data_IF_453202646826
#
_entry.id   IF_453202646826
#
_cell.length_a   1.000
_cell.length_b   1.000
_cell.length_c   1.000
_cell.angle_alpha   90.00
_cell.angle_beta   90.00
_cell.angle_gamma   90.00
#
_symmetry.space_group_name_H-M   'P 1'
#
loop_
_entity.id
_entity.type
_entity.pdbx_description
1 polymer ?
#
# COMPACT_ATOMS: atom_id res chain seq x y z
N UNK A 1 37.73 24.64 -12.70
CA UNK A 1 36.96 23.42 -12.19
C UNK A 1 35.81 23.14 -12.50
N UNK A 2 35.61 22.20 -13.51
CA UNK A 2 34.58 22.28 -14.02
C UNK A 2 33.51 21.06 -13.27
N UNK A 3 32.51 21.94 -12.33
CA UNK A 3 31.45 21.55 -11.35
C UNK A 3 30.95 20.62 -12.59
N UNK A 4 31.08 19.28 -12.69
CA UNK A 4 30.19 18.34 -12.88
C UNK A 4 28.39 18.52 -12.31
N UNK A 5 27.79 19.34 -12.43
CA UNK A 5 26.32 19.03 -12.05
C UNK A 5 25.66 17.97 -12.86
N UNK A 6 25.38 16.88 -12.38
CA UNK A 6 24.77 16.21 -12.72
C UNK A 6 22.92 16.88 -12.78
N UNK A 7 22.52 16.35 -14.01
CA UNK A 7 21.36 16.98 -14.98
C UNK A 7 20.45 16.39 -13.42
N UNK A 8 19.48 17.46 -12.67
CA UNK A 8 18.41 17.28 -11.53
C UNK A 8 17.24 16.17 -11.77
N UNK A 9 17.22 15.77 -13.71
CA UNK A 9 16.29 15.56 -14.05
C UNK A 9 16.93 13.13 -13.76
N UNK A 10 18.32 13.57 -13.52
CA UNK A 10 18.31 12.28 -13.30
C UNK A 10 18.52 11.78 -12.05
N UNK A 11 18.40 13.00 -11.47
CA UNK A 11 18.05 12.04 -9.77
C UNK A 11 16.77 11.85 -8.84
N UNK A 12 17.06 10.44 -8.37
CA UNK A 12 15.94 10.36 -7.61
C UNK A 12 16.20 10.37 -6.04
N UNK A 13 15.35 11.85 -5.75
CA UNK A 13 15.64 12.02 -4.06
C UNK A 13 14.91 10.62 -3.35
N UNK A 14 15.89 10.44 -2.27
CA UNK A 14 15.90 9.00 -1.15
C UNK A 14 14.35 9.16 -0.57
N UNK A 15 14.22 10.45 0.13
CA UNK A 15 13.64 10.91 0.82
C UNK A 15 12.02 11.57 0.48
N UNK A 16 12.22 11.85 -0.68
CA UNK A 16 10.71 11.69 -1.64
C UNK A 16 9.89 10.25 -1.67
N UNK A 17 11.32 9.58 -2.12
CA UNK A 17 10.94 8.16 -2.38
C UNK A 17 9.92 7.48 -0.61
N UNK A 18 11.05 7.62 0.51
CA UNK A 18 10.65 7.04 1.38
C UNK A 18 9.36 8.07 2.24
N UNK A 19 8.75 9.31 1.64
CA UNK A 19 7.63 9.57 2.02
C UNK A 19 6.58 9.04 1.03
N UNK A 20 6.76 8.71 -0.24
CA UNK A 20 6.09 8.31 -0.81
C UNK A 20 5.08 6.98 -0.59
N UNK A 21 6.62 6.02 0.25
CA UNK A 21 6.89 4.43 0.48
C UNK A 21 5.70 4.28 1.86
N UNK A 22 5.50 5.62 2.80
CA UNK A 22 5.00 5.80 3.74
C UNK A 22 3.76 6.28 3.57
N UNK A 23 3.45 6.68 2.61
CA UNK A 23 1.56 7.12 2.20
C UNK A 23 1.59 6.20 1.76
N UNK A 24 1.67 5.08 0.85
CA UNK A 24 1.12 3.82 0.51
C UNK A 24 1.39 2.82 1.64
N UNK A 25 2.00 2.85 2.79
CA UNK A 25 1.83 1.83 3.62
C UNK A 25 0.70 2.40 4.78
N UNK A 26 0.41 3.79 4.90
CA UNK A 26 -0.63 4.54 5.20
C UNK A 26 -1.78 3.84 5.00
N UNK A 27 -1.87 4.07 3.66
CA UNK A 27 -3.22 4.27 3.18
C UNK A 27 -3.08 2.57 3.08
N UNK A 28 -2.72 1.40 2.89
CA UNK A 28 -3.07 0.06 2.69
C UNK A 28 -3.37 -0.19 4.45
N UNK A 29 -2.72 0.18 5.46
CA UNK A 29 -3.15 0.30 6.98
C UNK A 29 -4.38 0.84 6.98
N UNK A 30 -4.91 1.60 6.91
CA UNK A 30 -6.26 2.35 6.68
C UNK A 30 -7.46 1.59 6.03
N UNK A 31 -7.38 1.54 4.92
CA UNK A 31 -8.18 0.68 3.88
C UNK A 31 -8.29 -1.18 5.08
N UNK A 32 -7.29 -1.47 5.53
CA UNK A 32 -7.17 -2.99 6.39
C UNK A 32 -8.12 -2.78 7.50
N UNK A 33 -7.83 -1.54 8.08
CA UNK A 33 -8.76 -1.32 9.35
C UNK A 33 -9.94 -1.01 8.96
N UNK A 34 -10.89 -0.17 8.00
CA UNK A 34 -12.00 -0.20 7.42
C UNK A 34 -12.44 -1.44 6.83
N UNK A 35 -11.87 -2.34 6.13
CA UNK A 35 -12.15 -3.83 5.81
C UNK A 35 -12.48 -4.66 7.35
N UNK A 36 -11.63 -4.60 8.05
CA UNK A 36 -12.35 -5.03 9.07
C UNK A 36 -13.55 -4.59 10.20
N UNK A 37 -13.43 -3.07 10.12
CA UNK A 37 -14.76 -2.86 10.30
C UNK A 37 -15.53 -3.37 9.56
N UNK A 38 -15.69 -3.32 8.79
CA UNK A 38 -16.79 -3.76 7.04
C UNK A 38 -17.43 -5.23 7.68
N UNK A 39 -16.40 -6.49 7.88
CA UNK A 39 -16.59 -7.29 8.23
C UNK A 39 -17.19 -7.20 9.18
N UNK A 40 -16.87 -6.75 10.38
CA UNK A 40 -17.58 -6.95 11.79
C UNK A 40 -18.83 -6.34 11.67
N UNK A 41 -19.70 -5.85 10.73
CA UNK A 41 -20.96 -5.50 10.65
C UNK A 41 -21.83 -6.50 9.72
N UNK A 42 -20.82 -7.07 8.89
CA UNK A 42 -21.83 -7.69 7.74
C UNK A 42 -21.17 -8.90 7.20
N UNK A 43 -20.55 -9.80 8.17
CA UNK A 43 -20.54 -11.27 9.10
C UNK A 43 -21.86 -11.81 8.31
N UNK A 44 -22.21 -12.92 8.29
CA UNK A 44 -23.24 -13.84 7.98
C UNK A 44 -24.12 -13.72 8.77
N UNK A 45 -24.08 -13.57 10.29
CA UNK A 45 -24.97 -13.48 11.22
C UNK A 45 -25.58 -12.27 11.84
N UNK A 46 -24.77 -11.21 11.18
CA UNK A 46 -25.33 -9.64 11.08
C UNK A 46 -25.57 -9.67 10.14
N UNK A 47 -25.95 -10.02 9.03
CA UNK A 47 -26.67 -9.77 7.33
C UNK A 47 -28.03 -10.47 8.02
N UNK A 48 -27.69 -12.36 8.34
CA UNK A 48 -29.25 -12.77 8.67
C UNK A 48 -29.92 -12.18 9.71
N UNK A 49 -29.45 -11.42 11.07
CA UNK A 49 -30.11 -11.00 11.85
C UNK A 49 -30.75 -9.62 11.42
N UNK A 50 -30.35 -8.65 10.48
CA UNK A 50 -30.35 -7.82 9.93
C UNK A 50 -31.52 -7.88 9.40
N UNK A 51 -31.60 -8.81 8.41
CA UNK A 51 -32.88 -9.03 7.50
C UNK A 51 -33.85 -9.93 8.30
N UNK A 52 -33.45 -10.07 9.22
CA UNK A 52 -35.02 -11.02 10.14
C UNK A 52 -35.91 -12.01 9.37
N UNK A 53 -36.64 -12.29 10.52
CA UNK A 53 -37.30 -13.62 10.11
C UNK A 53 -38.66 -13.10 8.86
N UNK A 54 -38.76 -11.57 8.42
CA UNK A 54 -39.35 -10.91 7.18
C UNK A 54 -39.19 -10.67 6.14
N UNK A 55 -38.15 -11.01 5.61
CA UNK A 55 -37.47 -11.52 4.22
C UNK A 55 -36.97 -12.95 4.40
N UNK A 56 -38.18 -13.68 4.09
CA UNK A 56 -38.01 -15.46 3.43
C UNK A 56 -37.17 -15.00 1.85
N UNK A 57 -36.63 -14.44 1.25
CA UNK A 57 -35.79 -14.60 0.03
C UNK A 57 -34.75 -14.31 1.05
N UNK A 58 -34.22 -16.11 0.96
CA UNK A 58 -33.18 -16.65 1.29
C UNK A 58 -31.86 -16.54 -0.04
N UNK A 59 -32.68 -16.17 -1.10
CA UNK A 59 -31.91 -15.41 -2.30
C UNK A 59 -31.31 -14.38 -1.95
N UNK A 60 -31.93 -13.16 -1.64
CA UNK A 60 -31.82 -11.69 -1.29
C UNK A 60 -30.47 -11.77 0.17
N UNK A 61 -30.40 -12.45 1.02
CA UNK A 61 -29.71 -13.32 2.34
C UNK A 61 -28.12 -13.37 1.48
N UNK A 62 -28.46 -14.33 0.61
CA UNK A 62 -27.18 -15.01 -0.05
C UNK A 62 -26.54 -14.09 -0.76
N UNK A 63 -27.52 -13.27 -1.81
CA UNK A 63 -26.71 -12.10 -2.20
C UNK A 63 -25.67 -11.28 -1.51
N UNK A 64 -26.36 -10.72 -0.88
CA UNK A 64 -25.80 -9.85 0.07
C UNK A 64 -24.53 -10.57 1.07
N UNK A 65 -24.81 -11.76 1.43
CA UNK A 65 -23.17 -12.30 1.69
C UNK A 65 -22.25 -12.80 0.99
N UNK A 66 -22.76 -13.50 -0.02
CA UNK A 66 -21.43 -13.31 -1.38
C UNK A 66 -21.21 -11.65 -1.59
N UNK A 67 -21.75 -10.70 -1.82
CA UNK A 67 -21.42 -9.69 -2.38
C UNK A 67 -20.61 -8.89 -1.13
N UNK A 68 -20.58 -9.16 0.07
CA UNK A 68 -20.36 -8.82 1.31
C UNK A 68 -18.56 -9.91 0.81
N UNK A 69 -18.50 -10.90 1.11
CA UNK A 69 -17.45 -11.50 0.98
C UNK A 69 -16.78 -10.80 0.07
N UNK A 70 -16.90 -11.01 -1.04
CA UNK A 70 -16.92 -10.34 -2.76
C UNK A 70 -15.85 -9.12 -2.49
N UNK A 71 -16.57 -8.12 -1.71
CA UNK A 71 -16.19 -6.58 -1.67
C UNK A 71 -14.85 -6.63 -0.42
N UNK A 72 -14.97 -7.63 0.67
CA UNK A 72 -13.82 -7.81 1.24
C UNK A 72 -12.72 -8.40 0.66
N UNK A 73 -12.59 -9.35 -0.38
CA UNK A 73 -11.82 -10.11 -0.51
C UNK A 73 -10.89 -8.99 -1.27
N UNK A 74 -11.92 -7.72 -2.22
CA UNK A 74 -11.21 -7.26 -3.62
C UNK A 74 -10.52 -6.50 -3.08
N UNK A 75 -11.25 -5.82 -1.84
CA UNK A 75 -10.46 -4.53 -1.14
C UNK A 75 -9.25 -4.86 -0.10
N UNK A 76 -9.12 -6.29 0.55
CA UNK A 76 -8.33 -7.10 0.80
C UNK A 76 -6.65 -7.36 0.10
N UNK A 77 -7.11 -7.43 -1.30
CA UNK A 77 -6.30 -7.50 -2.34
C UNK A 77 -5.63 -6.26 -2.58
N UNK A 78 -6.48 -5.08 -2.67
CA UNK A 78 -5.79 -3.96 -3.22
C UNK A 78 -4.75 -3.34 -1.85
N UNK A 79 -5.37 -3.45 -0.43
CA UNK A 79 -4.59 -3.08 0.94
C UNK A 79 -2.99 -3.90 0.57
N UNK A 80 -3.41 -4.93 0.16
CA UNK A 80 -2.11 -6.02 0.17
C UNK A 80 -0.87 -5.22 -1.08
N UNK A 81 -1.87 -4.91 -2.26
CA UNK A 81 -0.91 -4.36 -3.13
C UNK A 81 -0.09 -3.19 -2.73
N UNK A 82 -1.30 -2.01 -2.00
CA UNK A 82 -0.47 -0.98 -1.60
C UNK A 82 0.23 -1.05 -0.58
N UNK A 83 0.76 -2.24 0.18
CA UNK A 83 1.65 -2.76 1.15
C UNK A 83 2.91 -2.88 0.59
N UNK A 84 2.98 -3.74 -1.06
CA UNK A 84 3.65 -4.25 -1.88
C UNK A 84 4.14 -3.13 -2.66
N UNK A 85 3.76 -2.15 -2.75
CA UNK A 85 4.02 -0.68 -3.50
C UNK A 85 5.08 0.00 -2.51
N UNK A 86 4.87 0.60 -1.28
CA UNK A 86 5.20 0.65 -0.07
C UNK A 86 6.62 0.02 -0.07
N UNK A 87 6.46 -0.80 -0.06
CA UNK A 87 7.69 -1.89 0.65
C UNK A 87 8.69 -1.51 -0.58
N UNK A 88 8.80 -1.90 -2.22
CA UNK A 88 9.01 -1.46 -3.33
C UNK A 88 9.55 -0.43 -3.26
N UNK A 89 9.30 0.59 -2.83
CA UNK A 89 9.42 2.59 -2.97
C UNK A 89 10.68 2.52 -1.36
N UNK A 90 10.17 2.10 -0.44
CA UNK A 90 11.47 1.93 0.70
C UNK A 90 12.77 1.09 0.08
N UNK A 91 12.73 0.31 -0.38
CA UNK A 91 13.60 -0.75 -1.07
C UNK A 91 14.37 0.31 -1.88
N UNK A 92 13.89 0.64 -2.76
CA UNK A 92 14.31 1.59 -3.84
C UNK A 92 14.98 2.76 -3.14
N UNK A 93 14.76 3.58 -2.44
CA UNK A 93 14.78 4.74 -1.67
C UNK A 93 16.27 4.36 -0.77
N UNK A 94 16.46 3.01 -0.48
CA UNK A 94 17.62 2.75 0.50
C UNK A 94 18.83 2.66 -0.59
N UNK A 95 18.21 2.07 -1.84
CA UNK A 95 18.96 1.80 -2.94
C UNK A 95 19.63 2.63 -3.59
N UNK A 96 19.13 3.78 -3.50
CA UNK A 96 19.32 5.08 -3.74
C UNK A 96 20.50 5.68 -3.17
N UNK A 97 20.89 5.95 -1.83
CA UNK A 97 21.48 6.02 -1.14
C UNK A 97 22.03 5.60 -0.97
N UNK A 98 22.76 4.08 -0.95
CA UNK A 98 23.66 3.17 -0.90
C UNK A 98 24.59 3.76 -2.38
N UNK A 99 23.45 3.70 -3.59
CA UNK A 99 24.62 3.60 -4.67
C UNK A 99 24.97 5.70 -4.49
N UNK A 100 24.43 6.45 -4.10
CA UNK A 100 24.83 8.04 -3.75
C UNK A 100 25.90 7.92 -2.29
N UNK A 101 26.01 6.79 -1.84
CA UNK A 101 27.06 6.69 -0.82
C UNK A 101 28.30 6.33 -1.65
N UNK A 102 28.14 5.15 -2.47
CA UNK A 102 29.00 4.46 -3.23
C UNK A 102 29.98 5.40 -3.94
N UNK A 103 29.21 6.30 -4.70
CA UNK A 103 29.62 7.32 -5.92
C UNK A 103 30.47 8.02 -5.34
N UNK A 104 30.17 8.81 -4.32
CA UNK A 104 30.85 9.96 -3.36
C UNK A 104 32.05 9.27 -3.10
N UNK A 105 31.96 7.87 -2.62
CA UNK A 105 33.18 7.17 -2.13
C UNK A 105 34.26 7.12 -3.09
N UNK A 106 33.96 6.90 -4.45
CA UNK A 106 34.64 6.44 -5.53
C UNK A 106 35.05 7.85 -5.88
N UNK A 107 34.48 8.91 -5.91
CA UNK A 107 34.87 10.59 -6.19
C UNK A 107 36.00 10.82 -5.43
N UNK A 108 35.72 10.48 -3.99
CA UNK A 108 36.64 10.96 -3.03
C UNK A 108 38.41 9.87 -2.90
N UNK A 109 38.15 8.35 -3.60
CA UNK A 109 38.96 8.26 -3.65
C UNK A 109 39.95 8.48 -5.14
N UNK A 110 39.00 9.29 -6.27
CA UNK A 110 39.78 9.10 -7.60
C UNK A 110 41.15 10.36 -7.03
N UNK A 111 41.11 10.96 -6.06
CA UNK A 111 42.45 12.25 -5.93
C UNK A 111 43.66 11.89 -5.92
N UNK A 112 44.21 11.48 -6.70
CA UNK A 112 45.85 11.11 -6.77
C UNK A 112 46.11 11.78 -7.91
#
# INVERSE_FOLDING_TARGET
MVGWSMPSDFYIDPQELDKLAKSFESRAYDLSRAIKSFRSKTDAEQIHDGFGFLTESEEVTSAYIELSSDMTESLSKLARHLDEVGRSLDKNSRNSQEADEALEEMFKGGKK
#
